data_IF_267090583689
#
_entry.id   IF_267090583689
#
_cell.length_a   1.000
_cell.length_b   1.000
_cell.length_c   1.000
_cell.angle_alpha   90.00
_cell.angle_beta   90.00
_cell.angle_gamma   90.00
#
_symmetry.space_group_name_H-M   'P 1'
#
loop_
_entity.id
_entity.type
_entity.pdbx_description
1 polymer ?
#
# COMPACT_ATOMS: atom_id res chain seq x y z
N UNK A 1 11.51 7.75 13.74
CA UNK A 1 11.05 7.44 12.13
C UNK A 1 12.05 6.09 12.06
N UNK A 2 10.98 5.77 12.18
CA UNK A 2 11.04 4.54 11.03
C UNK A 2 11.02 4.28 9.41
N UNK A 3 11.52 3.87 8.74
CA UNK A 3 11.57 4.07 7.40
C UNK A 3 11.09 3.31 6.91
N UNK A 4 10.86 1.89 7.75
CA UNK A 4 9.94 0.78 6.91
C UNK A 4 9.04 0.69 8.44
N UNK A 5 8.48 -0.40 7.78
CA UNK A 5 7.73 -1.19 9.15
C UNK A 5 7.20 -2.62 7.91
N UNK A 6 6.75 -3.51 8.79
CA UNK A 6 6.53 -4.96 8.37
C UNK A 6 4.19 -4.76 8.36
N UNK A 7 3.80 -4.50 7.38
CA UNK A 7 2.71 -4.83 6.98
C UNK A 7 1.95 -5.82 6.98
N UNK A 8 1.14 -6.47 6.63
CA UNK A 8 0.49 -7.78 6.39
C UNK A 8 -0.49 -7.62 4.40
N UNK A 9 -0.53 -8.80 3.58
CA UNK A 9 -1.56 -8.76 3.04
C UNK A 9 -2.42 -9.41 3.37
N UNK A 10 -3.92 -9.38 3.05
CA UNK A 10 -4.90 -9.56 4.02
C UNK A 10 -6.48 -9.46 2.69
N UNK A 11 -7.36 -11.15 2.71
CA UNK A 11 -8.06 -10.37 2.44
C UNK A 11 -9.31 -11.08 3.05
N UNK A 12 -10.47 -9.46 3.14
CA UNK A 12 -11.43 -9.40 3.74
C UNK A 12 -12.53 -10.72 3.90
N UNK A 13 -12.82 -11.23 3.04
CA UNK A 13 -13.08 -12.29 2.95
C UNK A 13 -13.00 -13.26 1.73
N UNK A 14 -13.58 -14.35 1.74
CA UNK A 14 -12.89 -15.43 0.37
C UNK A 14 -13.42 -15.71 -0.69
N UNK A 15 -14.42 -14.31 -0.71
CA UNK A 15 -15.14 -14.40 -2.05
C UNK A 15 -14.34 -13.17 -2.47
N UNK A 16 -13.81 -12.48 -1.80
CA UNK A 16 -13.49 -11.02 -1.97
C UNK A 16 -12.27 -11.25 -3.27
N UNK A 17 -12.22 -10.40 -4.57
CA UNK A 17 -11.16 -10.43 -5.46
C UNK A 17 -10.40 -9.44 -5.23
N UNK A 18 -10.21 -9.30 -4.20
CA UNK A 18 -8.91 -7.85 -3.67
C UNK A 18 -8.32 -8.01 -2.54
N UNK A 19 -7.21 -7.80 -2.42
CA UNK A 19 -6.19 -7.83 -1.19
C UNK A 19 -5.88 -6.59 -1.02
N UNK A 20 -5.73 -6.28 0.65
CA UNK A 20 -5.57 -5.08 1.42
C UNK A 20 -4.20 -5.63 1.90
N UNK A 21 -3.33 -4.10 1.85
CA UNK A 21 -1.89 -4.27 2.44
C UNK A 21 -1.85 -3.77 3.40
N UNK A 22 -2.16 -3.70 4.80
CA UNK A 22 -1.86 -2.94 5.86
C UNK A 22 -0.41 -1.78 6.06
N UNK A 23 -0.78 -0.69 6.06
CA UNK A 23 0.54 0.20 6.10
C UNK A 23 0.80 0.55 7.96
N UNK A 24 1.63 0.14 8.20
CA UNK A 24 2.17 0.51 9.86
C UNK A 24 1.73 2.08 10.04
N UNK A 25 1.36 2.28 10.79
CA UNK A 25 1.21 3.42 12.14
C UNK A 25 2.43 4.18 11.29
N UNK A 26 3.67 3.64 11.88
CA UNK A 26 5.18 4.49 11.75
C UNK A 26 5.59 5.01 10.35
N UNK A 27 4.60 4.47 9.31
CA UNK A 27 5.17 4.58 8.10
C UNK A 27 3.79 5.63 7.22
N UNK A 28 2.63 5.64 7.59
CA UNK A 28 1.49 6.41 7.64
C UNK A 28 1.88 7.54 8.19
N UNK A 29 2.54 7.72 9.30
CA UNK A 29 2.31 8.73 10.35
C UNK A 29 3.82 9.82 9.82
N UNK A 30 4.45 9.53 8.79
CA UNK A 30 5.64 10.19 8.05
C UNK A 30 5.14 11.38 7.57
N UNK A 31 5.50 12.34 7.48
CA UNK A 31 5.39 13.73 6.98
C UNK A 31 5.63 13.32 4.97
N UNK A 32 6.37 12.71 4.70
CA UNK A 32 6.72 12.28 3.19
C UNK A 32 5.58 11.09 2.65
N UNK A 33 4.69 10.59 3.55
CA UNK A 33 3.83 9.64 3.33
C UNK A 33 2.56 10.09 1.97
N UNK A 34 2.46 9.34 1.06
CA UNK A 34 2.57 10.54 -0.35
C UNK A 34 0.90 10.25 -0.86
N UNK A 35 0.02 9.36 0.41
CA UNK A 35 -1.39 9.38 0.41
C UNK A 35 -2.15 9.85 1.13
N UNK A 36 -3.35 10.59 1.30
CA UNK A 36 -4.42 10.45 2.33
C UNK A 36 -5.34 9.40 2.12
N UNK A 37 -6.18 9.38 3.48
CA UNK A 37 -7.17 8.46 3.81
C UNK A 37 -8.16 8.66 2.69
N UNK A 38 -8.70 7.34 1.96
CA UNK A 38 -9.65 7.69 1.03
C UNK A 38 -9.30 8.35 -0.39
N UNK A 39 -8.27 8.47 -0.32
CA UNK A 39 -7.52 9.20 -2.05
C UNK A 39 -7.44 7.45 -3.10
N UNK A 40 -7.60 7.56 -4.10
CA UNK A 40 -7.54 6.95 -5.16
C UNK A 40 -6.11 6.59 -5.50
N UNK A 41 -5.37 5.59 -6.11
CA UNK A 41 -4.71 5.14 -5.90
C UNK A 41 -4.15 4.19 -7.56
N UNK A 42 -3.16 4.09 -8.01
CA UNK A 42 -2.84 3.18 -9.36
C UNK A 42 -1.82 2.01 -8.51
N UNK A 43 -2.37 1.04 -8.75
CA UNK A 43 -1.50 -0.34 -8.74
C UNK A 43 -1.14 -0.88 -9.88
N UNK A 44 0.07 -1.07 -9.60
CA UNK A 44 0.92 -2.13 -10.70
C UNK A 44 1.63 -3.22 -9.95
N UNK A 45 2.05 -3.98 -11.16
CA UNK A 45 2.98 -4.75 -10.87
C UNK A 45 4.30 -4.51 -11.80
N UNK A 46 5.54 -4.02 -10.72
CA UNK A 46 7.38 -4.10 -11.66
C UNK A 46 7.36 -5.37 -11.95
N UNK A 47 7.55 -6.24 -13.11
CA UNK A 47 7.36 -7.33 -13.78
C UNK A 47 9.32 -7.66 -13.34
N UNK A 48 9.92 -6.56 -13.86
CA UNK A 48 11.39 -6.70 -13.90
C UNK A 48 11.99 -6.94 -11.95
N UNK A 49 11.29 -6.20 -11.45
CA UNK A 49 11.60 -6.35 -10.18
C UNK A 49 10.99 -7.50 -9.02
N UNK A 50 9.73 -7.90 -9.55
CA UNK A 50 9.04 -8.55 -8.61
C UNK A 50 7.85 -7.91 -7.59
N UNK A 51 7.65 -6.80 -7.54
CA UNK A 51 7.44 -5.66 -6.59
C UNK A 51 5.74 -5.01 -7.27
N UNK A 52 5.02 -4.92 -5.64
CA UNK A 52 4.01 -3.82 -6.51
C UNK A 52 4.39 -2.37 -6.17
N UNK A 53 3.61 -1.54 -7.08
CA UNK A 53 4.01 -0.03 -6.81
C UNK A 53 2.69 0.24 -6.84
N UNK A 54 2.52 1.16 -5.97
CA UNK A 54 1.36 2.76 -5.61
C UNK A 54 1.79 4.05 -5.72
N UNK A 55 1.36 4.24 -6.44
CA UNK A 55 0.81 5.83 -6.76
C UNK A 55 -0.21 6.45 -6.90
N UNK A 56 -0.12 7.93 -6.99
CA UNK A 56 -1.26 8.39 -7.12
C UNK A 56 -1.69 8.19 -8.86
N UNK A 57 -2.95 8.53 -8.91
CA UNK A 57 -3.61 9.15 -9.75
C UNK A 57 -3.17 10.33 -9.96
N UNK A 58 -3.17 10.71 -11.53
CA UNK A 58 -2.61 11.25 -12.09
C UNK A 58 -4.07 12.52 -12.47
#
# INVERSE_FOLDING_TARGET
MSKEGKGKVIQLSERARTRYVTIPADVAGDDRFPFETGEEVTVRIEEDKRRVVVEKVE
#
